data_IF_756251129732
#
_entry.id   IF_756251129732
#
_cell.length_a   1.000
_cell.length_b   1.000
_cell.length_c   1.000
_cell.angle_alpha   90.00
_cell.angle_beta   90.00
_cell.angle_gamma   90.00
#
_symmetry.space_group_name_H-M   'P 1'
#
loop_
_entity.id
_entity.type
_entity.pdbx_description
1 polymer ?
#
# COMPACT_ATOMS: atom_id res chain seq x y z
N UNK A 1 -48.53 2.81 -9.65
CA UNK A 1 -48.35 0.98 -9.50
C UNK A 1 -48.92 0.21 -11.04
N UNK A 2 -47.97 -0.64 -10.94
CA UNK A 2 -47.85 -1.78 -11.81
C UNK A 2 -47.19 -1.42 -13.15
N UNK A 3 -45.82 -2.03 -13.15
CA UNK A 3 -45.41 -2.50 -14.03
C UNK A 3 -45.73 -3.73 -15.57
N UNK A 4 -45.39 -3.39 -16.19
CA UNK A 4 -45.12 -4.38 -17.35
C UNK A 4 -43.77 -4.19 -18.33
N UNK A 5 -43.07 -5.47 -17.78
CA UNK A 5 -41.38 -5.84 -18.74
C UNK A 5 -41.94 -6.68 -19.42
N UNK A 6 -40.96 -6.77 -20.84
CA UNK A 6 -41.08 -6.61 -21.93
C UNK A 6 -39.60 -7.78 -22.29
N UNK A 7 -39.53 -8.94 -21.79
CA UNK A 7 -38.32 -9.38 -22.40
C UNK A 7 -37.94 -9.83 -24.04
N UNK A 8 -37.17 -9.47 -24.59
CA UNK A 8 -37.01 -10.10 -25.77
C UNK A 8 -35.48 -10.92 -25.54
N UNK A 9 -36.33 -12.04 -25.59
CA UNK A 9 -35.10 -13.48 -25.47
C UNK A 9 -34.77 -13.64 -27.18
N UNK A 10 -33.13 -13.69 -27.90
CA UNK A 10 -32.89 -13.77 -29.00
C UNK A 10 -31.69 -15.11 -29.07
N UNK A 11 -32.56 -16.03 -28.46
CA UNK A 11 -31.89 -17.26 -29.35
C UNK A 11 -30.94 -17.57 -30.24
N UNK A 12 -29.82 -17.59 -30.58
CA UNK A 12 -28.75 -17.64 -32.04
C UNK A 12 -28.23 -18.46 -31.79
N UNK A 13 -28.10 -19.83 -31.96
CA UNK A 13 -26.57 -21.01 -31.65
C UNK A 13 -26.17 -21.29 -33.04
N UNK A 14 -25.21 -21.01 -33.02
CA UNK A 14 -23.75 -21.43 -34.23
C UNK A 14 -23.02 -22.57 -34.04
N UNK A 15 -23.26 -24.09 -34.43
CA UNK A 15 -22.52 -25.05 -34.47
C UNK A 15 -22.52 -25.44 -36.01
N UNK A 16 -21.26 -24.75 -35.96
CA UNK A 16 -20.16 -25.73 -37.02
C UNK A 16 -18.96 -25.25 -36.77
N UNK A 17 -17.92 -26.22 -37.27
CA UNK A 17 -17.46 -27.89 -37.19
C UNK A 17 -15.93 -27.96 -37.20
N UNK A 18 -15.44 -29.16 -36.69
CA UNK A 18 -14.09 -29.13 -36.89
C UNK A 18 -13.66 -30.41 -37.80
N UNK A 19 -12.42 -30.09 -38.21
CA UNK A 19 -12.03 -31.03 -38.82
C UNK A 19 -10.11 -30.60 -39.67
N UNK A 20 -9.26 -30.97 -39.68
CA UNK A 20 -8.64 -32.08 -39.10
C UNK A 20 -6.87 -32.21 -38.80
N UNK A 21 -6.14 -32.39 -37.68
CA UNK A 21 -5.55 -34.02 -38.39
C UNK A 21 -4.40 -33.66 -38.95
N UNK A 22 -2.75 -33.64 -38.77
CA UNK A 22 -2.31 -35.33 -38.45
C UNK A 22 -0.89 -34.65 -37.90
N UNK A 23 -0.64 -35.23 -36.65
CA UNK A 23 0.30 -36.47 -36.10
C UNK A 23 1.74 -36.44 -36.68
N UNK A 24 2.31 -36.31 -35.44
CA UNK A 24 3.35 -37.49 -35.19
C UNK A 24 4.21 -37.42 -34.09
N UNK A 25 4.10 -37.85 -32.63
CA UNK A 25 4.93 -38.36 -31.84
C UNK A 25 5.54 -39.68 -32.21
N UNK A 26 6.70 -39.72 -31.75
CA UNK A 26 7.16 -40.83 -31.37
C UNK A 26 8.03 -41.07 -29.76
N UNK A 27 7.83 -42.18 -29.29
CA UNK A 27 7.91 -42.00 -27.88
C UNK A 27 9.34 -43.34 -27.98
N UNK A 28 9.69 -42.69 -26.47
CA UNK A 28 10.68 -43.93 -26.00
C UNK A 28 12.56 -43.85 -25.79
N UNK A 29 12.76 -44.18 -24.56
CA UNK A 29 14.04 -44.91 -23.96
C UNK A 29 15.41 -44.02 -23.68
N UNK A 30 15.08 -43.62 -22.54
CA UNK A 30 16.25 -43.88 -21.58
C UNK A 30 17.17 -44.87 -21.48
N UNK A 31 18.57 -44.37 -21.68
CA UNK A 31 19.90 -45.51 -21.36
C UNK A 31 20.81 -44.55 -20.66
N UNK A 32 21.43 -44.24 -19.45
CA UNK A 32 22.65 -44.37 -18.92
C UNK A 32 23.78 -45.19 -19.64
N UNK A 33 24.97 -44.67 -19.77
CA UNK A 33 25.88 -45.43 -19.83
C UNK A 33 27.32 -44.81 -19.47
N UNK A 34 28.06 -44.99 -18.86
CA UNK A 34 29.26 -44.08 -18.30
C UNK A 34 30.16 -44.76 -19.62
N UNK A 35 31.83 -43.71 -18.75
CA UNK A 35 32.96 -44.49 -18.84
C UNK A 35 33.93 -43.72 -20.42
N UNK A 36 34.96 -43.44 -20.13
CA UNK A 36 35.99 -42.82 -19.15
C UNK A 36 37.39 -42.56 -19.93
N UNK A 37 38.41 -41.53 -20.10
CA UNK A 37 39.53 -41.12 -20.08
C UNK A 37 40.12 -41.74 -21.10
N UNK A 38 40.90 -40.45 -21.93
CA UNK A 38 42.48 -41.09 -21.81
C UNK A 38 43.55 -39.44 -21.87
N UNK A 39 44.46 -40.02 -20.78
CA UNK A 39 44.96 -38.99 -20.21
C UNK A 39 46.35 -39.21 -21.63
N UNK A 40 47.25 -38.00 -21.59
CA UNK A 40 48.86 -37.83 -21.89
C UNK A 40 49.14 -36.57 -21.10
N UNK A 41 50.09 -37.13 -20.55
CA UNK A 41 51.29 -35.62 -19.69
C UNK A 41 52.08 -35.54 -20.60
N UNK A 42 52.85 -34.37 -20.63
CA UNK A 42 54.55 -34.44 -20.52
C UNK A 42 54.09 -32.35 -19.51
N UNK A 43 55.32 -32.53 -18.50
CA UNK A 43 55.81 -31.12 -18.28
C UNK A 43 57.07 -30.60 -18.93
N UNK A 44 57.15 -29.51 -18.63
CA UNK A 44 58.09 -28.73 -17.78
C UNK A 44 57.95 -27.01 -17.15
N UNK A 45 59.21 -27.34 -16.53
CA UNK A 45 58.89 -26.22 -15.26
C UNK A 45 59.66 -24.82 -15.11
N UNK A 46 59.03 -23.64 -14.45
CA UNK A 46 59.76 -22.84 -14.52
C UNK A 46 58.85 -21.45 -13.56
N UNK A 47 59.26 -21.66 -12.94
CA UNK A 47 59.49 -19.63 -12.38
C UNK A 47 58.15 -18.57 -11.87
N UNK A 48 58.01 -18.77 -10.85
CA UNK A 48 57.30 -17.47 -9.54
C UNK A 48 56.35 -17.00 -9.47
N UNK A 49 56.28 -17.27 -7.97
CA UNK A 49 55.03 -15.88 -7.22
C UNK A 49 53.72 -15.76 -7.08
N UNK A 50 53.11 -16.53 -6.65
CA UNK A 50 52.22 -16.47 -5.14
C UNK A 50 51.19 -15.19 -5.39
N UNK A 51 49.84 -15.48 -5.92
CA UNK A 51 49.01 -15.17 -5.50
C UNK A 51 47.69 -15.79 -5.36
N UNK A 52 47.29 -16.00 -3.58
CA UNK A 52 46.20 -16.89 -3.23
C UNK A 52 45.39 -16.69 -3.95
N UNK A 53 44.69 -17.67 -4.65
CA UNK A 53 43.05 -17.65 -4.99
C UNK A 53 42.75 -19.30 -4.48
N UNK A 54 42.35 -19.43 -3.57
CA UNK A 54 41.89 -20.86 -2.59
C UNK A 54 40.56 -21.09 -2.83
N UNK A 55 39.67 -21.22 -4.50
CA UNK A 55 38.62 -22.06 -4.12
C UNK A 55 38.62 -23.24 -3.91
N UNK A 56 37.93 -24.04 -2.84
CA UNK A 56 37.62 -24.87 -2.16
C UNK A 56 36.15 -24.94 -1.86
N UNK A 57 35.09 -25.50 -2.41
CA UNK A 57 34.71 -26.72 -2.58
C UNK A 57 33.64 -27.00 -1.47
N UNK A 58 32.53 -27.07 -1.47
CA UNK A 58 31.30 -27.16 -0.85
C UNK A 58 31.97 -29.07 0.40
N UNK A 59 31.74 -28.84 1.14
CA UNK A 59 31.17 -29.80 2.05
C UNK A 59 29.84 -29.64 2.34
N UNK A 60 28.30 -30.54 2.42
CA UNK A 60 27.43 -30.26 2.84
C UNK A 60 26.77 -30.50 4.21
N UNK A 61 26.87 -30.13 5.18
CA UNK A 61 26.51 -30.52 6.70
C UNK A 61 24.99 -29.78 6.35
N UNK A 62 24.28 -30.67 6.49
CA UNK A 62 22.42 -29.83 6.59
C UNK A 62 21.84 -30.16 7.98
N UNK A 63 21.99 -28.46 7.74
CA UNK A 63 21.48 -28.15 9.59
C UNK A 63 20.25 -27.13 8.10
N UNK A 64 19.32 -28.02 9.22
CA UNK A 64 17.64 -27.93 9.04
C UNK A 64 17.64 -26.44 9.73
N UNK A 65 17.92 -25.39 9.11
CA UNK A 65 17.77 -23.80 9.86
C UNK A 65 16.73 -23.56 8.41
N UNK A 66 15.34 -23.41 8.98
CA UNK A 66 14.43 -22.77 8.57
C UNK A 66 15.05 -21.34 8.00
N UNK A 67 14.54 -21.18 6.33
CA UNK A 67 15.28 -19.73 5.29
C UNK A 67 13.95 -19.68 5.97
N UNK A 68 14.11 -17.93 6.85
CA UNK A 68 13.28 -16.76 6.90
C UNK A 68 14.25 -16.16 5.37
N UNK A 69 13.29 -16.44 4.18
CA UNK A 69 13.28 -15.33 3.27
C UNK A 69 13.69 -13.87 3.97
N UNK A 70 15.34 -13.66 4.06
CA UNK A 70 15.63 -12.87 4.23
C UNK A 70 15.16 -11.44 3.12
N UNK A 71 13.91 -10.92 3.51
CA UNK A 71 14.23 -9.91 2.26
C UNK A 71 15.08 -8.52 3.02
N UNK A 72 15.69 -8.09 2.16
CA UNK A 72 16.45 -7.29 2.77
C UNK A 72 16.45 -5.45 2.72
N UNK A 73 16.30 -4.97 3.38
CA UNK A 73 16.42 -3.45 3.83
C UNK A 73 16.69 -2.67 2.22
N UNK A 74 15.28 -2.29 1.99
CA UNK A 74 15.28 -0.93 1.07
C UNK A 74 16.52 0.48 0.85
N UNK A 75 17.25 0.20 -0.63
CA UNK A 75 18.17 0.85 -0.82
C UNK A 75 17.70 2.51 -1.25
N UNK A 76 17.61 3.50 -0.40
CA UNK A 76 17.39 4.75 -0.68
C UNK A 76 17.87 5.30 -2.16
N UNK A 77 19.33 4.89 -2.76
CA UNK A 77 19.98 5.43 -3.60
C UNK A 77 19.41 4.82 -4.82
N UNK A 78 18.45 5.42 -5.61
CA UNK A 78 18.22 5.43 -6.90
C UNK A 78 16.84 4.73 -6.84
N UNK A 79 16.13 4.98 -5.52
CA UNK A 79 14.69 5.15 -5.23
C UNK A 79 13.96 5.70 -6.24
N UNK A 80 14.36 7.20 -6.12
CA UNK A 80 13.49 8.29 -6.97
C UNK A 80 14.31 8.79 -8.06
N UNK A 81 14.46 9.10 -9.60
CA UNK A 81 14.66 9.54 -10.09
C UNK A 81 14.86 10.78 -10.62
N UNK A 82 15.42 11.59 -11.37
CA UNK A 82 15.55 13.07 -11.41
C UNK A 82 14.21 13.67 -11.53
N UNK A 83 13.63 12.84 -13.22
CA UNK A 83 12.79 13.42 -13.62
C UNK A 83 11.26 13.23 -12.62
N UNK A 84 11.24 12.47 -11.34
CA UNK A 84 10.29 12.10 -10.41
C UNK A 84 10.29 12.99 -9.92
N UNK A 85 11.75 14.12 -9.65
CA UNK A 85 11.45 14.97 -8.36
C UNK A 85 11.34 16.53 -9.46
N UNK A 86 11.55 16.23 -10.71
CA UNK A 86 10.98 17.84 -11.42
C UNK A 86 9.93 17.62 -11.45
N UNK A 87 9.98 19.20 -10.68
CA UNK A 87 8.56 20.53 -10.48
C UNK A 87 8.31 21.38 -11.65
N UNK A 88 9.88 21.76 -12.17
CA UNK A 88 9.70 22.62 -13.44
C UNK A 88 9.60 22.23 -14.84
N UNK A 89 8.83 23.33 -15.41
CA UNK A 89 8.35 23.25 -17.11
C UNK A 89 8.65 24.23 -17.60
N UNK A 90 9.09 24.35 -18.66
CA UNK A 90 9.04 25.30 -19.89
C UNK A 90 7.75 25.39 -20.36
N UNK A 91 6.81 26.70 -20.10
CA UNK A 91 5.39 26.97 -20.22
C UNK A 91 5.80 27.27 -22.01
N UNK A 92 6.85 27.34 -22.56
CA UNK A 92 6.65 27.82 -23.91
C UNK A 92 6.97 26.31 -24.72
N UNK A 93 7.44 25.80 -24.37
CA UNK A 93 7.84 24.39 -24.92
C UNK A 93 6.62 23.26 -24.73
N UNK A 94 5.66 23.73 -23.83
CA UNK A 94 4.66 22.85 -22.87
C UNK A 94 3.15 23.13 -24.23
N UNK A 95 2.69 21.87 -24.30
CA UNK A 95 1.58 21.80 -24.84
C UNK A 95 0.60 22.55 -24.20
N UNK A 96 -0.88 23.93 -24.35
CA UNK A 96 -1.59 23.97 -23.07
C UNK A 96 -2.74 23.32 -23.62
N UNK A 97 -3.56 22.87 -22.63
CA UNK A 97 -5.16 22.19 -23.15
C UNK A 97 -5.72 23.27 -21.78
N UNK A 98 -6.92 23.47 -22.27
CA UNK A 98 -8.08 24.32 -21.57
C UNK A 98 -9.19 22.98 -22.07
N UNK A 99 -9.39 22.73 -20.73
CA UNK A 99 -10.63 21.86 -20.25
C UNK A 99 -12.09 22.76 -20.27
N UNK A 100 -12.97 22.33 -21.06
CA UNK A 100 -14.31 23.12 -21.50
C UNK A 100 -15.27 21.77 -21.68
N UNK A 101 -15.29 20.85 -20.40
CA UNK A 101 -16.46 20.10 -20.11
C UNK A 101 -16.39 19.11 -21.36
N UNK A 102 -15.44 18.47 -22.10
CA UNK A 102 -15.14 17.27 -22.64
C UNK A 102 -13.72 16.54 -22.23
N UNK A 103 -13.93 15.37 -22.51
CA UNK A 103 -12.70 14.10 -22.31
C UNK A 103 -12.02 14.67 -23.39
N UNK A 104 -10.36 14.35 -22.83
CA UNK A 104 -9.35 14.13 -24.31
C UNK A 104 -8.84 13.41 -23.48
N UNK A 105 -7.83 13.28 -24.49
CA UNK A 105 -7.02 11.98 -24.98
C UNK A 105 -5.35 12.35 -25.15
N UNK A 106 -4.38 12.02 -24.22
CA UNK A 106 -3.19 12.69 -24.83
C UNK A 106 -2.54 11.22 -25.56
N UNK A 107 -1.80 11.25 -26.61
CA UNK A 107 -1.31 9.78 -27.59
C UNK A 107 0.07 10.14 -27.71
N UNK A 108 0.55 11.45 -27.21
CA UNK A 108 2.31 11.52 -27.79
C UNK A 108 2.76 11.83 -26.76
N UNK A 109 4.33 11.74 -26.39
CA UNK A 109 5.25 12.11 -25.43
C UNK A 109 5.50 13.93 -25.67
N UNK A 110 5.23 14.31 -24.13
CA UNK A 110 5.37 15.72 -23.96
C UNK A 110 5.10 16.16 -23.11
N UNK A 111 5.28 17.51 -22.57
CA UNK A 111 4.99 18.30 -21.51
C UNK A 111 3.49 19.05 -21.84
N UNK A 112 2.25 18.72 -20.97
CA UNK A 112 1.28 19.44 -21.13
C UNK A 112 0.28 20.05 -20.27
N UNK A 113 0.13 21.38 -20.46
CA UNK A 113 -0.20 22.56 -19.60
C UNK A 113 -2.08 22.43 -19.79
N UNK A 114 -2.75 21.28 -18.50
CA UNK A 114 -3.99 21.58 -18.15
C UNK A 114 -4.42 22.50 -17.18
N UNK A 115 -5.66 23.10 -17.88
CA UNK A 115 -6.39 24.32 -17.20
C UNK A 115 -8.23 23.92 -17.08
N UNK A 116 -8.92 24.60 -16.22
CA UNK A 116 -10.40 24.55 -16.49
C UNK A 116 -11.09 23.66 -16.15
N UNK A 117 -12.22 23.07 -16.43
CA UNK A 117 -13.10 21.74 -15.75
C UNK A 117 -13.03 20.92 -16.97
N UNK A 118 -13.53 19.72 -16.31
CA UNK A 118 -14.75 18.72 -17.27
C UNK A 118 -15.52 18.08 -15.91
N UNK A 119 -16.71 18.52 -16.04
CA UNK A 119 -18.24 18.00 -15.12
C UNK A 119 -18.38 16.64 -15.14
N UNK A 120 -18.31 15.87 -15.91
CA UNK A 120 -18.22 14.44 -16.12
C UNK A 120 -17.73 13.90 -17.54
N UNK A 121 -16.31 13.56 -17.11
CA UNK A 121 -15.31 12.98 -18.08
C UNK A 121 -13.96 12.31 -17.94
N UNK A 122 -13.04 12.62 -19.00
CA UNK A 122 -12.02 11.91 -18.56
C UNK A 122 -10.63 12.79 -19.00
N UNK A 123 -9.20 12.67 -18.73
CA UNK A 123 -8.16 12.48 -19.17
C UNK A 123 -7.92 11.59 -19.61
N UNK A 124 -7.19 10.82 -20.23
CA UNK A 124 -6.98 9.65 -20.69
C UNK A 124 -5.22 9.83 -21.36
N UNK A 125 -4.50 9.10 -21.00
CA UNK A 125 -3.49 8.55 -21.01
C UNK A 125 -3.33 7.24 -22.13
N UNK A 126 -3.01 8.04 -23.48
CA UNK A 126 -2.63 6.25 -24.28
C UNK A 126 -1.96 6.15 -25.42
N UNK A 127 -0.50 6.31 -24.97
CA UNK A 127 0.76 6.90 -25.86
C UNK A 127 1.29 5.52 -26.25
N UNK A 128 2.74 5.59 -27.06
CA UNK A 128 3.36 4.39 -27.01
C UNK A 128 3.88 4.10 -25.57
N UNK A 129 4.51 3.01 -25.59
CA UNK A 129 4.82 1.97 -23.68
C UNK A 129 5.84 2.81 -24.02
N UNK A 130 6.81 3.54 -24.87
CA UNK A 130 7.92 4.51 -24.70
C UNK A 130 7.96 5.72 -24.37
N UNK A 131 6.57 6.15 -23.93
CA UNK A 131 6.56 7.46 -24.14
C UNK A 131 6.65 8.04 -22.34
N UNK A 132 7.34 8.71 -21.78
CA UNK A 132 7.21 9.99 -20.96
C UNK A 132 6.70 11.02 -20.85
N UNK A 133 5.48 11.22 -20.43
CA UNK A 133 4.46 12.61 -19.94
C UNK A 133 4.18 13.12 -18.95
N UNK A 134 4.44 14.03 -19.08
CA UNK A 134 4.24 15.14 -17.85
C UNK A 134 2.74 16.12 -18.10
N UNK A 135 2.06 15.89 -17.02
CA UNK A 135 1.27 16.44 -17.12
C UNK A 135 0.94 17.79 -16.47
N UNK A 136 0.95 18.89 -16.38
CA UNK A 136 0.98 19.95 -15.38
C UNK A 136 -0.48 20.23 -15.03
N UNK A 137 -1.05 20.07 -13.83
CA UNK A 137 -2.35 20.57 -13.34
C UNK A 137 -2.49 22.44 -12.79
N UNK A 138 -3.05 22.55 -13.52
CA UNK A 138 -2.59 24.28 -13.50
C UNK A 138 -4.00 24.90 -13.53
N UNK A 139 -5.17 24.46 -12.14
CA UNK A 139 -5.95 24.77 -11.72
C UNK A 139 -7.15 24.38 -12.26
N UNK A 140 -7.14 23.06 -12.27
CA UNK A 140 -8.35 21.95 -12.92
C UNK A 140 -8.89 21.57 -12.00
N UNK A 141 -10.43 21.34 -12.75
CA UNK A 141 -11.61 20.72 -12.45
C UNK A 141 -12.33 19.49 -12.66
N UNK A 142 -11.56 18.29 -12.64
CA UNK A 142 -11.93 16.93 -13.36
C UNK A 142 -12.96 16.57 -12.42
N UNK A 143 -14.14 15.97 -12.82
CA UNK A 143 -15.29 14.93 -12.35
C UNK A 143 -15.79 13.60 -13.59
N UNK A 144 -15.33 12.65 -12.74
CA UNK A 144 -16.05 11.45 -13.77
C UNK A 144 -16.55 10.79 -12.91
N UNK A 145 -18.56 10.68 -13.24
CA UNK A 145 -19.00 9.54 -12.18
C UNK A 145 -18.44 8.57 -12.14
N UNK A 146 -18.48 8.26 -13.08
CA UNK A 146 -18.41 6.38 -13.42
C UNK A 146 -17.58 5.68 -13.78
N UNK A 147 -16.15 6.64 -13.66
CA UNK A 147 -14.72 6.09 -14.43
C UNK A 147 -14.10 6.71 -13.67
N UNK A 148 -11.92 6.62 -13.98
CA UNK A 148 -11.63 7.64 -13.15
C UNK A 148 -11.31 9.15 -13.93
N UNK A 149 -11.10 10.31 -13.30
CA UNK A 149 -11.07 11.41 -13.52
C UNK A 149 -9.53 11.65 -14.71
N UNK A 150 -8.47 10.65 -14.35
CA UNK A 150 -7.32 10.67 -14.80
C UNK A 150 -7.01 9.30 -15.12
N UNK A 151 -7.11 8.49 -16.64
CA UNK A 151 -6.82 7.36 -16.71
C UNK A 151 -5.38 7.16 -17.78
N UNK A 152 -4.15 6.38 -16.95
CA UNK A 152 -3.24 6.16 -17.94
C UNK A 152 -3.46 4.77 -18.05
N UNK A 153 -3.97 4.85 -19.64
CA UNK A 153 -4.05 3.43 -20.29
C UNK A 153 -2.61 2.47 -20.65
N UNK A 154 -1.91 3.68 -21.37
CA UNK A 154 -0.78 2.88 -21.92
C UNK A 154 0.12 4.24 -21.94
N UNK A 155 1.48 4.07 -21.07
CA UNK A 155 2.72 4.77 -21.54
C UNK A 155 4.21 4.44 -20.86
N UNK A 156 4.92 4.88 -21.00
CA UNK A 156 5.95 4.22 -20.32
C UNK A 156 5.60 4.99 -18.61
N UNK A 157 5.80 6.38 -18.46
CA UNK A 157 5.47 6.82 -17.34
C UNK A 157 4.64 7.95 -17.07
N UNK A 158 4.21 8.50 -16.32
CA UNK A 158 3.07 9.30 -16.69
C UNK A 158 3.25 10.29 -14.83
N UNK A 159 3.91 11.52 -15.37
CA UNK A 159 4.12 12.62 -14.29
C UNK A 159 3.21 13.41 -14.07
N UNK A 160 2.49 13.43 -12.76
CA UNK A 160 1.33 14.36 -12.75
C UNK A 160 2.11 15.80 -11.57
N UNK A 161 2.12 16.80 -12.32
CA UNK A 161 3.05 17.95 -11.58
C UNK A 161 2.02 18.98 -11.02
N UNK A 162 1.39 18.91 -10.18
CA UNK A 162 0.48 20.57 -9.80
C UNK A 162 1.31 21.85 -9.54
N UNK A 163 0.63 22.52 -10.50
CA UNK A 163 1.80 23.75 -10.58
C UNK A 163 1.20 24.60 -9.55
N UNK A 164 2.93 25.63 -9.25
CA UNK A 164 2.92 26.30 -8.07
C UNK A 164 1.48 27.39 -7.73
N UNK A 165 0.84 27.48 -6.57
CA UNK A 165 0.14 27.79 -6.04
C UNK A 165 -1.27 27.93 -6.89
N UNK A 166 -1.64 26.75 -7.37
CA UNK A 166 -2.57 26.39 -7.60
C UNK A 166 -3.37 25.22 -6.70
N UNK A 167 -4.85 25.14 -7.09
CA UNK A 167 -5.47 24.12 -6.26
C UNK A 167 -6.09 23.15 -7.30
N UNK A 168 -5.58 21.89 -7.33
CA UNK A 168 -6.39 21.01 -8.61
C UNK A 168 -7.41 20.38 -7.80
N UNK A 169 -8.74 19.92 -8.35
CA UNK A 169 -9.61 19.06 -7.74
C UNK A 169 -10.38 18.30 -9.01
N UNK A 170 -9.92 16.52 -8.01
CA UNK A 170 -10.58 15.50 -9.17
C UNK A 170 -10.78 15.07 -8.35
N UNK A 171 -12.40 14.31 -9.06
CA UNK A 171 -13.30 13.24 -8.32
C UNK A 171 -14.19 12.81 -9.11
N UNK A 172 -14.79 11.46 -8.09
CA UNK A 172 -16.02 10.29 -8.77
C UNK A 172 -17.43 10.75 -7.99
N UNK A 173 -18.31 10.50 -8.45
CA UNK A 173 -19.51 10.63 -7.54
C UNK A 173 -20.18 9.59 -7.69
N UNK A 174 -20.19 8.46 -8.28
CA UNK A 174 -21.27 7.70 -8.63
C UNK A 174 -20.10 6.04 -8.43
N UNK A 175 -20.65 4.75 -8.68
CA UNK A 175 -19.65 3.54 -9.00
C UNK A 175 -19.28 3.28 -10.16
N UNK A 176 -18.14 2.89 -10.23
CA UNK A 176 -17.44 2.21 -11.31
C UNK A 176 -18.27 1.42 -12.09
N UNK A 177 -18.47 1.97 -13.57
CA UNK A 177 -19.19 0.75 -14.13
C UNK A 177 -17.78 0.49 -15.20
N UNK A 178 -17.16 -0.68 -15.43
CA UNK A 178 -16.07 -1.63 -15.95
C UNK A 178 -16.53 -2.37 -17.28
N UNK A 179 -16.32 -1.26 -18.25
CA UNK A 179 -17.51 -1.69 -19.69
C UNK A 179 -16.02 -3.16 -20.19
N UNK A 180 -14.68 -2.85 -19.77
CA UNK A 180 -13.57 -3.95 -20.44
C UNK A 180 -13.13 -5.05 -19.27
N UNK A 181 -12.35 -5.68 -19.46
CA UNK A 181 -11.89 -6.51 -18.60
C UNK A 181 -10.34 -5.87 -17.72
N UNK A 182 -9.87 -4.63 -17.77
CA UNK A 182 -9.72 -3.60 -16.71
C UNK A 182 -10.78 -3.15 -16.07
N UNK A 183 -10.32 -3.16 -14.42
CA UNK A 183 -11.24 -2.96 -13.47
C UNK A 183 -10.73 -1.18 -13.05
N UNK A 184 -10.97 -0.38 -13.57
CA UNK A 184 -11.02 0.97 -13.28
C UNK A 184 -11.52 1.05 -11.93
N UNK A 185 -10.88 1.36 -10.84
CA UNK A 185 -11.46 1.37 -9.54
C UNK A 185 -11.18 3.09 -8.84
N UNK A 186 -10.54 3.95 -9.19
CA UNK A 186 -10.00 4.88 -8.42
C UNK A 186 -10.16 5.87 -9.11
N UNK A 187 -10.37 7.15 -8.66
CA UNK A 187 -10.07 8.89 -9.03
C UNK A 187 -8.78 9.34 -10.43
N UNK A 188 -7.89 8.66 -9.53
CA UNK A 188 -6.71 8.48 -10.82
C UNK A 188 -6.31 6.88 -10.89
N UNK A 189 -5.95 6.79 -12.05
CA UNK A 189 -6.12 4.63 -12.84
C UNK A 189 -4.67 5.21 -13.11
N UNK A 190 -4.15 4.52 -13.09
CA UNK A 190 -2.72 4.23 -14.08
C UNK A 190 -2.42 2.81 -14.01
N UNK A 191 -2.12 2.77 -15.75
CA UNK A 191 -1.76 0.62 -15.50
C UNK A 191 -0.49 0.79 -15.90
N UNK A 192 0.67 1.77 -15.79
CA UNK A 192 1.60 2.08 -15.60
C UNK A 192 2.38 2.58 -14.84
N UNK A 193 3.58 2.91 -14.33
CA UNK A 193 4.35 3.96 -13.27
C UNK A 193 3.42 5.04 -13.55
N UNK A 194 3.14 6.10 -12.65
CA UNK A 194 2.61 7.36 -11.98
C UNK A 194 3.91 7.81 -10.98
N UNK A 195 3.52 9.21 -11.08
CA UNK A 195 4.43 9.91 -10.70
C UNK A 195 3.35 11.22 -10.29
N UNK A 196 3.23 11.55 -8.73
CA UNK A 196 2.87 12.41 -8.02
C UNK A 196 3.59 13.88 -7.86
N UNK A 197 4.15 14.95 -8.15
CA UNK A 197 4.69 15.64 -7.51
C UNK A 197 4.75 17.05 -7.97
N UNK A 198 4.70 18.15 -7.41
CA UNK A 198 4.92 19.61 -8.21
C UNK A 198 5.11 20.31 -6.02
N UNK A 199 3.97 21.60 -6.94
CA UNK A 199 4.46 23.26 -5.33
C UNK A 199 2.90 23.37 -5.40
N UNK A 200 1.52 23.03 -6.09
CA UNK A 200 0.28 22.78 -5.93
C UNK A 200 -0.01 21.97 -5.35
N UNK A 201 -1.77 22.21 -4.65
CA UNK A 201 -2.51 21.60 -3.86
C UNK A 201 -3.52 20.13 -5.11
N UNK A 202 -3.25 18.97 -4.71
CA UNK A 202 -4.17 18.67 -5.52
C UNK A 202 -5.25 17.68 -4.20
N UNK A 203 -6.48 17.81 -4.98
CA UNK A 203 -7.68 17.38 -3.85
C UNK A 203 -8.22 16.08 -4.69
N UNK A 204 -8.25 14.96 -4.20
CA UNK A 204 -8.76 14.03 -4.82
C UNK A 204 -9.98 13.29 -3.77
N UNK A 205 -10.99 13.38 -4.27
CA UNK A 205 -12.64 12.87 -3.52
C UNK A 205 -13.23 12.03 -4.11
N UNK A 206 -12.61 10.62 -3.83
CA UNK A 206 -13.04 9.36 -4.13
C UNK A 206 -14.07 8.44 -3.26
N UNK A 207 -15.13 9.76 -3.64
CA UNK A 207 -16.48 9.08 -3.56
C UNK A 207 -17.01 7.48 -3.02
N UNK A 208 -16.32 6.97 -4.56
CA UNK A 208 -16.53 5.35 -4.79
C UNK A 208 -14.73 4.97 -4.96
N UNK A 209 -14.77 3.55 -4.62
CA UNK A 209 -13.23 3.46 -4.61
C UNK A 209 -12.20 3.83 -4.18
N UNK A 210 -11.05 3.88 -4.71
CA UNK A 210 -9.89 4.43 -4.47
C UNK A 210 -9.03 5.51 -4.71
N UNK A 211 -8.30 6.22 -3.96
CA UNK A 211 -8.25 7.43 -4.73
C UNK A 211 -7.55 7.73 -5.51
N UNK A 212 -5.61 7.06 -5.48
CA UNK A 212 -4.86 6.63 -6.71
C UNK A 212 -4.62 5.49 -6.67
N UNK A 213 -4.94 5.26 -7.77
CA UNK A 213 -4.38 3.32 -8.13
C UNK A 213 -3.23 4.06 -9.28
N UNK A 214 -1.95 2.80 -9.02
CA UNK A 214 -1.03 2.55 -9.80
C UNK A 214 -0.90 1.16 -10.09
N UNK A 215 -0.99 0.19 -10.81
CA UNK A 215 -0.81 -1.19 -11.73
C UNK A 215 0.68 -1.48 -11.43
N UNK A 216 1.31 -0.32 -11.36
CA UNK A 216 3.16 -0.57 -11.06
C UNK A 216 3.61 0.09 -10.40
N UNK A 217 4.62 1.59 -10.29
CA UNK A 217 4.71 1.88 -9.14
C UNK A 217 3.77 3.35 -8.91
N UNK A 218 3.53 3.47 -7.50
CA UNK A 218 3.30 4.67 -7.51
C UNK A 218 4.18 5.80 -6.66
N UNK A 219 4.76 6.70 -7.22
CA UNK A 219 5.71 7.57 -6.48
C UNK A 219 5.04 9.32 -6.09
N UNK A 220 5.41 9.62 -4.97
CA UNK A 220 5.36 10.85 -4.66
C UNK A 220 6.58 11.55 -4.00
N UNK A 221 7.21 12.59 -4.61
CA UNK A 221 8.19 13.08 -4.30
C UNK A 221 8.25 14.56 -4.26
N UNK A 222 6.97 15.31 -4.03
CA UNK A 222 6.36 16.84 -3.86
C UNK A 222 4.88 17.24 -3.58
N UNK A 223 4.67 17.89 -3.40
CA UNK A 223 3.36 18.83 -3.42
C UNK A 223 2.56 18.56 -2.42
N UNK A 224 1.21 18.93 -2.40
CA UNK A 224 -0.26 18.88 -0.93
C UNK A 224 -0.97 18.13 -1.67
N UNK A 225 -1.23 16.94 -1.20
CA UNK A 225 -2.37 15.76 -1.63
C UNK A 225 -3.57 15.82 -0.40
N UNK A 226 -4.54 15.78 -0.71
CA UNK A 226 -5.78 16.14 -0.14
C UNK A 226 -6.46 15.30 -0.31
N UNK A 227 -6.93 13.76 0.40
CA UNK A 227 -7.46 12.52 -0.56
C UNK A 227 -8.36 11.88 0.69
N UNK A 228 -9.29 11.87 0.23
CA UNK A 228 -10.95 11.21 0.27
C UNK A 228 -11.33 10.04 -0.29
N UNK A 229 -11.44 8.98 0.33
CA UNK A 229 -11.62 7.44 -0.46
C UNK A 229 -12.22 6.50 0.52
N UNK A 230 -13.27 6.01 -0.26
CA UNK A 230 -14.52 4.85 -0.12
C UNK A 230 -13.68 3.75 0.23
N UNK A 231 -12.33 3.79 -0.41
CA UNK A 231 -11.41 2.11 -0.32
C UNK A 231 -10.09 2.81 0.00
N UNK A 232 -8.95 2.31 -0.37
CA UNK A 232 -7.32 2.74 -0.46
C UNK A 232 -7.32 4.02 -0.89
N UNK A 233 -6.51 4.90 0.09
CA UNK A 233 -6.06 6.39 -0.24
C UNK A 233 -5.31 5.98 -1.30
N UNK A 234 -4.14 5.57 -1.40
CA UNK A 234 -2.97 5.42 -2.33
C UNK A 234 -2.63 3.78 -2.54
N UNK A 235 -2.63 3.48 -3.40
CA UNK A 235 -2.58 1.85 -3.60
C UNK A 235 -1.37 1.73 -5.15
N UNK A 236 -0.65 0.96 -4.94
CA UNK A 236 0.46 0.53 -6.16
C UNK A 236 0.97 -0.29 -5.40
N UNK A 237 0.67 -1.49 -6.60
CA UNK A 237 0.94 -2.61 -6.99
C UNK A 237 2.46 -3.12 -7.00
N UNK A 238 3.31 -2.78 -7.31
CA UNK A 238 4.46 -2.71 -7.37
C UNK A 238 5.82 -1.98 -6.15
N UNK A 239 4.91 -0.76 -5.55
CA UNK A 239 5.16 -0.17 -4.55
C UNK A 239 4.24 1.17 -4.57
N UNK A 240 4.13 1.59 -3.26
CA UNK A 240 3.93 2.96 -3.16
C UNK A 240 5.06 3.98 -2.28
N UNK A 241 5.68 5.07 -3.17
CA UNK A 241 7.07 5.56 -2.75
C UNK A 241 6.81 7.08 -2.41
N UNK A 242 7.15 7.42 -0.69
CA UNK A 242 7.49 8.74 -0.86
C UNK A 242 8.70 8.82 -0.42
N UNK A 243 9.09 10.18 -1.29
CA UNK A 243 10.27 10.77 -1.03
C UNK A 243 9.75 12.09 0.02
N UNK A 244 9.03 13.06 -0.30
CA UNK A 244 8.59 14.48 0.84
C UNK A 244 7.24 14.53 0.06
N UNK A 245 6.60 15.73 0.86
CA UNK A 245 5.39 16.49 0.15
C UNK A 245 5.02 16.17 1.87
N UNK A 246 3.47 16.95 1.73
CA UNK A 246 2.13 17.33 2.64
C UNK A 246 0.92 16.04 1.63
N UNK A 247 0.99 15.02 3.00
CA UNK A 247 -0.25 13.76 2.49
C UNK A 247 -0.99 13.77 3.60
N UNK A 248 -2.22 14.36 3.17
CA UNK A 248 -3.46 13.94 4.13
C UNK A 248 -4.42 13.25 3.34
N UNK A 249 -4.51 11.68 3.99
CA UNK A 249 -5.29 10.50 3.42
C UNK A 249 -6.76 10.30 4.60
N UNK A 250 -7.65 10.65 4.17
CA UNK A 250 -8.81 9.64 4.86
C UNK A 250 -9.24 8.89 4.16
N UNK A 251 -9.22 7.74 4.40
CA UNK A 251 -9.76 6.05 3.85
C UNK A 251 -10.67 5.37 4.54
N UNK A 252 -11.62 4.62 4.04
CA UNK A 252 -12.50 3.97 4.45
C UNK A 252 -11.64 2.73 4.57
N UNK A 253 -10.97 2.17 3.67
CA UNK A 253 -9.26 1.25 3.81
C UNK A 253 -7.98 1.88 4.28
N UNK A 254 -7.56 1.21 3.75
CA UNK A 254 -5.99 1.79 3.82
C UNK A 254 -5.59 2.99 3.63
N UNK A 255 -5.00 3.96 3.36
CA UNK A 255 -4.61 5.16 3.53
C UNK A 255 -3.37 5.02 2.64
N UNK A 256 -2.71 4.09 3.31
CA UNK A 256 -1.71 3.50 1.76
C UNK A 256 -1.22 2.29 1.91
N UNK A 257 -1.63 1.87 0.62
CA UNK A 257 -1.60 0.25 0.49
C UNK A 257 -0.73 -0.60 -0.43
N UNK A 258 0.37 -1.14 0.43
CA UNK A 258 1.15 -1.54 -0.94
C UNK A 258 0.98 -3.46 -1.34
N UNK A 259 0.86 -4.28 -2.25
CA UNK A 259 -0.22 -5.40 -2.41
C UNK A 259 1.04 -6.15 -3.96
N UNK A 260 1.36 -7.07 -3.92
CA UNK A 260 1.85 -7.70 -4.77
C UNK A 260 1.61 -9.07 -4.75
N UNK A 261 0.36 -10.31 -5.35
CA UNK A 261 0.18 -11.23 -5.54
C UNK A 261 1.18 -11.92 -6.41
N UNK A 262 1.85 -11.60 -7.34
CA UNK A 262 2.75 -12.23 -8.23
C UNK A 262 3.81 -12.47 -8.36
N UNK A 263 4.58 -10.59 -7.26
CA UNK A 263 6.18 -10.59 -7.02
C UNK A 263 6.09 -10.62 -5.45
N UNK A 264 6.68 -11.40 -4.80
CA UNK A 264 6.61 -11.30 -2.75
C UNK A 264 7.79 -9.90 -2.96
N UNK A 265 9.17 -10.29 -4.01
CA UNK A 265 9.45 -8.77 -3.74
C UNK A 265 8.99 -7.33 -3.70
N UNK A 266 7.94 -7.02 -4.27
CA UNK A 266 7.03 -5.88 -4.93
C UNK A 266 5.98 -6.25 -3.83
N UNK A 267 4.90 -4.82 -3.99
CA UNK A 267 4.15 -4.41 -3.03
C UNK A 267 4.66 -3.91 -1.78
N UNK A 268 5.73 -3.28 -1.77
CA UNK A 268 6.24 -2.55 -0.82
C UNK A 268 5.96 -0.99 -0.77
N UNK A 269 6.29 -0.35 0.62
CA UNK A 269 5.81 0.81 1.06
C UNK A 269 7.51 1.25 1.63
N UNK A 270 7.48 2.77 0.82
CA UNK A 270 8.59 3.27 1.12
C UNK A 270 8.34 4.75 1.54
N UNK A 271 9.22 5.36 2.28
CA UNK A 271 9.19 6.63 3.70
C UNK A 271 10.60 6.84 3.55
N UNK A 272 10.77 8.08 2.58
CA UNK A 272 11.70 8.39 2.92
C UNK A 272 11.71 10.27 3.49
N UNK A 273 10.14 10.77 3.60
CA UNK A 273 10.03 11.70 4.60
C UNK A 273 8.93 12.44 3.98
N UNK A 274 8.53 13.76 4.25
CA UNK A 274 7.49 14.53 4.09
C UNK A 274 6.44 14.79 5.40
N UNK A 275 5.06 15.21 5.49
CA UNK A 275 4.53 15.38 6.31
C UNK A 275 3.08 14.63 6.18
N UNK A 276 2.91 13.87 6.68
CA UNK A 276 1.81 12.51 6.42
C UNK A 276 1.04 12.64 7.20
N UNK A 277 -0.51 12.93 7.52
CA UNK A 277 -0.97 12.66 8.43
C UNK A 277 -2.46 11.47 7.63
N UNK A 278 -2.53 10.22 7.95
CA UNK A 278 -3.23 9.16 7.40
C UNK A 278 -4.38 8.42 8.64
N UNK A 279 -5.47 8.81 8.08
CA UNK A 279 -6.53 8.12 9.03
C UNK A 279 -7.38 7.64 8.10
N UNK A 280 -7.84 6.29 8.70
CA UNK A 280 -8.28 5.10 8.37
C UNK A 280 -9.30 4.01 9.08
N UNK A 281 -10.18 3.83 8.35
CA UNK A 281 -11.16 2.35 9.43
C UNK A 281 -10.27 1.18 9.10
N UNK A 282 -9.14 0.91 8.29
CA UNK A 282 -8.92 -0.47 8.33
C UNK A 282 -7.29 0.55 8.80
N UNK A 283 -6.22 -0.42 8.22
CA UNK A 283 -5.06 0.44 8.52
C UNK A 283 -4.81 1.38 8.29
N UNK A 284 -3.45 2.34 8.10
CA UNK A 284 -3.12 3.56 8.03
C UNK A 284 -2.15 3.18 6.92
N UNK A 285 -1.13 1.88 6.80
CA UNK A 285 -0.16 1.47 6.21
C UNK A 285 -0.25 0.35 5.91
N UNK A 286 -0.84 -0.61 5.08
CA UNK A 286 -0.64 -1.92 4.80
C UNK A 286 0.42 -1.98 3.45
N UNK A 287 0.87 -3.31 3.74
CA UNK A 287 1.45 -3.70 2.93
C UNK A 287 2.06 -5.47 2.64
N UNK A 288 2.00 -6.31 1.27
CA UNK A 288 2.35 -7.51 1.37
C UNK A 288 3.85 -7.96 1.32
N UNK A 289 4.80 -6.94 1.74
CA UNK A 289 6.32 -7.02 1.55
C UNK A 289 6.98 -6.25 2.70
N UNK A 290 7.96 -5.35 2.26
CA UNK A 290 8.36 -4.39 3.23
C UNK A 290 7.58 -3.25 3.16
N UNK A 291 7.82 -2.67 4.77
CA UNK A 291 7.66 -1.31 4.87
C UNK A 291 8.59 -0.74 5.50
N UNK A 292 9.17 0.42 4.62
CA UNK A 292 10.61 1.10 5.14
C UNK A 292 10.01 2.83 5.55
N UNK A 293 10.51 2.58 6.45
CA UNK A 293 10.45 4.59 6.78
C UNK A 293 12.04 4.79 7.11
N UNK A 294 12.58 5.62 6.32
CA UNK A 294 13.70 6.46 6.29
C UNK A 294 13.63 7.80 6.95
N UNK A 295 12.14 8.86 7.36
CA UNK A 295 12.05 9.54 7.89
C UNK A 295 10.84 10.43 7.26
N UNK A 296 10.41 11.24 8.04
CA UNK A 296 8.98 11.99 7.47
C UNK A 296 8.74 12.18 8.96
N UNK A 297 7.61 13.63 8.97
CA UNK A 297 6.73 13.93 9.81
C UNK A 297 5.49 13.08 9.97
N UNK A 298 4.93 11.99 10.61
CA UNK A 298 4.19 11.02 10.39
C UNK A 298 2.76 10.75 11.58
N UNK A 299 1.66 11.11 11.11
CA UNK A 299 0.51 11.15 12.36
C UNK A 299 -0.62 10.39 11.79
N UNK A 300 -0.97 9.26 12.73
CA UNK A 300 -1.61 8.01 12.39
C UNK A 300 -2.94 7.99 13.40
N UNK A 301 -4.18 7.98 12.54
CA UNK A 301 -5.34 7.06 13.13
C UNK A 301 -5.83 6.38 12.68
N UNK A 302 -5.74 4.86 13.12
CA UNK A 302 -6.22 3.65 12.73
C UNK A 302 -7.16 3.16 13.35
N UNK A 303 -8.23 2.83 12.92
CA UNK A 303 -8.90 1.73 13.66
C UNK A 303 -8.44 -0.13 13.66
N UNK A 304 -8.12 -0.63 12.58
CA UNK A 304 -7.00 -1.56 12.85
C UNK A 304 -5.54 -1.32 12.97
N UNK A 305 -4.61 -1.34 12.30
CA UNK A 305 -3.23 -1.33 12.38
C UNK A 305 -2.24 0.11 11.95
N UNK A 306 -1.90 0.89 12.77
CA UNK A 306 -1.54 1.95 12.37
C UNK A 306 0.04 1.35 11.23
N UNK A 307 0.88 0.55 11.40
CA UNK A 307 1.34 0.09 10.12
C UNK A 307 1.76 -1.46 10.36
N UNK A 308 1.04 -2.35 8.98
CA UNK A 308 0.86 -3.22 9.08
C UNK A 308 1.91 -3.72 7.82
N UNK A 309 3.13 -4.98 7.89
CA UNK A 309 3.11 -5.36 6.95
C UNK A 309 3.82 -7.09 7.41
N UNK A 310 3.27 -7.80 6.20
CA UNK A 310 3.37 -9.36 6.07
C UNK A 310 4.83 -9.73 6.01
N UNK A 311 5.91 -9.06 5.78
CA UNK A 311 7.11 -9.75 6.06
C UNK A 311 7.96 -8.71 7.23
N UNK A 312 8.46 -7.55 6.66
CA UNK A 312 8.71 -6.61 7.35
C UNK A 312 9.06 -5.43 7.61
N UNK A 313 8.71 -4.81 8.52
CA UNK A 313 8.65 -3.64 9.00
C UNK A 313 10.17 -2.70 9.51
N UNK A 314 10.36 -1.73 9.06
CA UNK A 314 12.07 -1.13 9.46
C UNK A 314 11.70 0.43 9.35
N UNK A 315 11.90 0.97 10.82
CA UNK A 315 11.95 2.18 10.92
C UNK A 315 13.47 2.89 11.46
N UNK A 316 14.30 3.57 10.11
CA UNK A 316 15.43 4.29 10.55
C UNK A 316 15.60 5.43 11.28
N UNK A 317 14.56 5.82 11.02
CA UNK A 317 14.42 7.83 11.11
C UNK A 317 13.21 7.90 11.09
N UNK A 318 12.69 9.39 11.45
CA UNK A 318 11.39 9.94 11.21
C UNK A 318 10.53 10.33 12.71
N UNK A 319 9.52 11.42 13.00
CA UNK A 319 9.15 11.55 13.95
C UNK A 319 7.63 10.56 13.60
N UNK A 320 7.30 9.72 14.39
CA UNK A 320 5.86 8.82 14.21
C UNK A 320 5.06 9.30 15.41
N UNK A 321 3.50 9.55 14.95
CA UNK A 321 2.81 10.01 16.10
C UNK A 321 1.39 8.30 15.85
N UNK A 322 1.17 7.66 16.37
CA UNK A 322 0.05 6.50 16.59
C UNK A 322 -0.95 7.64 17.14
N UNK A 323 -1.84 8.12 17.08
CA UNK A 323 -2.88 8.39 17.91
C UNK A 323 -3.98 7.35 18.54
N UNK A 324 -4.17 6.91 17.44
CA UNK A 324 -5.13 5.45 18.06
C UNK A 324 -5.12 4.19 16.71
N UNK A 325 -4.52 3.12 17.26
CA UNK A 325 -5.07 1.81 16.05
C UNK A 325 -5.19 0.78 17.35
N UNK A 326 -5.81 -0.39 16.52
CA UNK A 326 -5.83 -1.82 17.19
C UNK A 326 -4.16 -2.60 17.44
N UNK A 327 -3.59 -2.21 16.61
CA UNK A 327 -1.98 -2.56 17.18
C UNK A 327 -1.04 -1.41 16.37
N UNK A 328 -0.24 -0.88 17.07
CA UNK A 328 0.80 -0.30 16.66
C UNK A 328 1.80 0.02 15.53
N UNK A 329 2.52 -1.26 15.35
CA UNK A 329 3.87 -1.58 14.53
C UNK A 329 3.38 -3.18 14.23
N UNK A 330 2.79 -3.93 13.01
CA UNK A 330 2.83 -5.18 13.29
C UNK A 330 3.95 -5.32 11.89
N UNK A 331 4.57 -6.03 12.09
CA UNK A 331 5.16 -7.35 11.21
C UNK A 331 5.76 -8.01 10.96
N UNK A 332 5.98 -9.41 10.77
CA UNK A 332 6.95 -10.66 10.90
C UNK A 332 8.06 -10.48 11.12
N UNK A 333 8.62 -9.50 10.83
CA UNK A 333 9.74 -8.57 11.69
C UNK A 333 9.80 -7.11 11.80
N UNK A 334 10.10 -6.63 13.19
CA UNK A 334 10.07 -4.90 13.47
C UNK A 334 11.95 -5.06 13.60
N UNK A 335 11.96 -3.81 12.64
CA UNK A 335 13.33 -3.33 12.98
C UNK A 335 13.31 -2.41 13.34
N UNK A 336 12.98 -1.33 14.65
CA UNK A 336 13.51 -0.19 15.14
C UNK A 336 14.72 0.55 15.54
N UNK A 337 15.42 1.45 14.01
CA UNK A 337 16.86 1.48 14.29
C UNK A 337 17.06 2.97 14.63
N UNK A 338 16.02 3.72 15.14
CA UNK A 338 16.31 5.62 15.21
C UNK A 338 14.46 6.01 15.00
N UNK A 339 14.90 7.40 14.96
CA UNK A 339 13.82 8.13 14.84
C UNK A 339 12.87 7.96 16.70
N UNK A 340 11.77 9.28 16.57
CA UNK A 340 10.66 8.94 18.04
C UNK A 340 9.54 8.68 17.37
N UNK A 341 8.79 7.19 18.40
CA UNK A 341 7.68 6.90 18.02
C UNK A 341 7.04 7.47 19.34
N UNK A 342 5.59 8.29 19.37
CA UNK A 342 4.97 8.10 20.18
C UNK A 342 3.81 7.21 19.96
N UNK A 343 3.44 6.12 20.64
CA UNK A 343 2.84 4.93 20.27
C UNK A 343 1.39 4.93 21.06
N UNK A 344 -0.25 4.82 20.84
CA UNK A 344 -1.18 4.82 21.63
C UNK A 344 -2.08 3.33 20.37
N UNK A 345 -1.91 1.84 20.98
CA UNK A 345 -2.82 1.23 20.31
C UNK A 345 -3.74 0.62 21.64
N UNK A 346 -4.69 -0.27 20.91
CA UNK A 346 -6.05 -0.60 21.83
C UNK A 346 -5.22 -2.07 22.72
N UNK A 347 -4.31 -2.71 21.77
CA UNK A 347 -3.33 -4.48 21.77
C UNK A 347 -2.23 -4.17 22.03
N UNK A 348 -1.51 -4.31 21.13
CA UNK A 348 0.15 -4.07 21.36
C UNK A 348 0.63 -2.87 20.63
N UNK A 349 1.40 -2.73 21.47
CA UNK A 349 2.17 -1.65 21.04
C UNK A 349 3.10 -1.63 19.69
N UNK A 350 3.38 -3.03 19.80
CA UNK A 350 4.63 -3.49 18.88
C UNK A 350 3.98 -5.27 18.83
N UNK A 351 3.50 -5.77 17.43
CA UNK A 351 3.69 -7.33 17.41
C UNK A 351 4.35 -7.72 16.66
N UNK A 352 5.68 -8.32 16.59
CA UNK A 352 6.47 -9.43 15.60
C UNK A 352 6.40 -10.43 15.97
N UNK A 353 5.38 -10.95 15.30
CA UNK A 353 5.17 -12.11 15.15
C UNK A 353 4.60 -12.83 13.45
N UNK A 354 5.51 -14.06 13.46
CA UNK A 354 4.77 -14.45 12.04
C UNK A 354 3.32 -14.80 11.51
N UNK A 355 2.00 -14.35 12.76
CA UNK A 355 1.34 -14.80 12.82
C UNK A 355 1.39 -16.41 13.89
N UNK A 356 0.57 -16.78 14.30
CA UNK A 356 0.14 -17.94 15.17
C UNK A 356 0.29 -18.88 14.31
N UNK A 357 1.16 -19.62 13.74
CA UNK A 357 1.35 -21.39 13.39
C UNK A 357 0.78 -21.69 14.04
N UNK A 358 0.01 -22.38 14.34
CA UNK A 358 -0.60 -23.53 15.54
C UNK A 358 0.62 -25.00 14.61
N UNK A 359 1.19 -24.91 15.93
CA UNK A 359 2.16 -26.01 15.93
C UNK A 359 1.43 -27.04 16.87
N UNK A 360 0.48 -27.74 16.32
CA UNK A 360 0.09 -29.24 16.46
C UNK A 360 1.59 -29.86 16.99
N UNK A 361 1.57 -29.54 18.74
CA UNK A 361 2.30 -30.46 19.64
C UNK A 361 1.79 -31.33 19.62
N UNK A 362 1.57 -32.48 18.78
CA UNK A 362 1.97 -33.61 18.72
C UNK A 362 2.35 -34.36 20.52
N UNK A 363 1.76 -34.53 21.35
CA UNK A 363 2.59 -34.74 22.53
C UNK A 363 3.30 -35.86 22.36
N UNK A 364 4.54 -36.13 22.54
CA UNK A 364 5.07 -37.25 22.50
C UNK A 364 5.30 -36.87 24.14
N UNK A 365 4.66 -38.03 24.51
CA UNK A 365 4.86 -38.25 25.99
C UNK A 365 5.77 -39.63 26.20
N UNK A 366 6.96 -38.94 26.09
CA UNK A 366 8.39 -39.29 26.87
C UNK A 366 8.80 -38.70 27.83
N UNK A 367 8.47 -39.55 28.75
CA UNK A 367 8.81 -39.38 30.68
C UNK A 367 10.26 -39.66 30.50
N UNK A 368 10.83 -38.13 30.73
CA UNK A 368 12.36 -38.55 31.05
C UNK A 368 12.74 -37.42 32.80
N UNK A 369 13.02 -38.58 33.42
CA UNK A 369 13.15 -36.88 34.61
C UNK A 369 14.70 -36.27 34.41
N UNK A 370 14.52 -35.50 34.77
CA UNK A 370 15.70 -34.63 35.70
C UNK A 370 15.21 -33.35 36.98
N UNK A 371 16.26 -33.58 38.06
CA UNK A 371 16.33 -32.71 39.17
C UNK A 371 16.80 -31.27 38.73
N UNK A 372 15.83 -30.51 39.43
CA UNK A 372 16.37 -29.41 40.40
C UNK A 372 16.89 -28.25 39.65
N UNK A 373 16.56 -27.28 39.34
CA UNK A 373 16.77 -25.56 39.73
C UNK A 373 15.56 -25.38 40.18
N UNK A 374 15.33 -24.69 41.17
CA UNK A 374 14.09 -23.81 41.35
C UNK A 374 14.22 -22.48 41.89
N UNK A 375 14.25 -21.41 40.46
CA UNK A 375 14.46 -19.84 40.86
C UNK A 375 12.48 -19.42 41.49
N UNK A 376 12.24 -19.23 42.58
CA UNK A 376 10.91 -18.47 42.94
C UNK A 376 11.03 -16.98 42.36
N UNK A 377 9.57 -17.08 41.87
CA UNK A 377 8.83 -15.94 41.28
C UNK A 377 7.52 -16.15 42.24
N UNK A 378 7.42 -15.50 43.45
CA UNK A 378 6.33 -15.56 44.17
C UNK A 378 4.93 -15.41 43.35
N UNK A 379 4.02 -16.46 43.88
CA UNK A 379 2.72 -16.46 43.35
C UNK A 379 1.45 -16.56 44.07
N UNK A 380 1.34 -15.90 45.47
CA UNK A 380 0.12 -16.10 46.30
C UNK A 380 -1.15 -16.49 46.09
N UNK A 381 -1.49 -17.39 45.73
CA UNK A 381 -2.71 -17.97 45.66
C UNK A 381 -3.46 -18.17 47.47
N UNK A 382 -4.50 -18.15 47.80
CA UNK A 382 -5.69 -18.68 48.36
C UNK A 382 -6.82 -18.86 48.17
N UNK A 383 -7.68 -19.22 47.45
CA UNK A 383 -8.35 -21.02 47.60
C UNK A 383 -9.60 -20.36 48.44
N UNK A 384 -11.06 -20.13 47.93
CA UNK A 384 -11.34 -21.90 48.71
C UNK A 384 -13.03 -21.60 47.97
N UNK A 385 -13.24 -22.93 47.90
CA UNK A 385 -14.25 -23.44 46.74
C UNK A 385 -15.80 -23.61 47.74
N UNK A 386 -17.06 -23.76 46.56
CA UNK A 386 -18.02 -24.57 46.42
C UNK A 386 -19.26 -23.74 45.72
N UNK A 387 -19.76 -24.72 44.41
CA UNK A 387 -21.45 -24.94 44.65
C UNK A 387 -22.27 -23.87 44.87
N UNK A 388 -22.84 -23.71 43.38
CA UNK A 388 -24.87 -23.65 42.61
C UNK A 388 -25.39 -23.65 43.46
N UNK A 389 -26.47 -22.98 43.26
CA UNK A 389 -27.74 -22.79 43.42
C UNK A 389 -28.47 -21.73 43.06
N UNK A 390 -29.19 -21.57 41.93
CA UNK A 390 -30.70 -20.68 41.51
C UNK A 390 -30.70 -19.19 41.80
N UNK A 391 -31.20 -18.29 41.11
CA UNK A 391 -32.14 -17.41 41.11
C UNK A 391 -32.81 -16.55 42.37
N UNK A 392 -32.58 -15.59 43.10
CA UNK A 392 -33.52 -14.28 42.93
C UNK A 392 -32.74 -12.80 43.51
N UNK A 393 -32.99 -12.01 42.77
CA UNK A 393 -33.19 -10.44 43.92
C UNK A 393 -32.32 -9.53 43.32
N UNK A 394 -31.99 -8.50 42.81
CA UNK A 394 -31.35 -7.20 43.16
C UNK A 394 -31.50 -6.70 44.12
N UNK A 395 -30.43 -6.05 44.34
CA UNK A 395 -30.73 -4.72 45.81
C UNK A 395 -30.71 -3.59 45.17
N UNK A 396 -31.24 -2.63 45.89
CA UNK A 396 -31.95 -1.44 45.84
C UNK A 396 -30.12 0.00 45.76
N UNK A 397 -30.43 0.86 45.01
CA UNK A 397 -29.02 1.47 45.02
C UNK A 397 -29.86 2.86 45.49
N UNK A 398 -28.46 3.02 46.66
CA UNK A 398 -28.90 4.76 47.86
C UNK A 398 -28.37 5.33 47.25
N UNK A 399 -28.68 6.46 46.67
CA UNK A 399 -27.90 7.35 45.78
C UNK A 399 -27.52 8.52 47.16
N UNK A 400 -25.66 8.94 46.65
CA UNK A 400 -25.24 10.02 47.18
C UNK A 400 -24.93 11.00 45.91
N UNK A 401 -25.28 12.09 45.89
CA UNK A 401 -25.86 13.24 45.00
C UNK A 401 -23.86 13.98 45.05
N UNK A 402 -23.72 14.33 43.69
CA UNK A 402 -22.31 14.92 43.56
C UNK A 402 -22.61 16.70 43.95
N UNK A 403 -21.74 17.76 44.12
CA UNK A 403 -21.52 18.85 44.70
C UNK A 403 -21.95 19.62 43.96
N UNK A 404 -22.70 20.88 44.43
CA UNK A 404 -23.07 21.80 43.55
C UNK A 404 -22.38 22.94 43.15
N UNK A 405 -21.55 23.09 41.54
CA UNK A 405 -21.12 24.00 41.14
C UNK A 405 -22.02 25.47 41.04
N UNK A 406 -21.30 26.16 41.56
CA UNK A 406 -21.75 27.66 41.59
C UNK A 406 -21.94 28.98 40.35
N UNK A 407 -22.44 28.37 39.71
CA UNK A 407 -22.41 29.30 38.14
C UNK A 407 -22.94 30.79 38.19
N UNK A 408 -22.20 31.73 37.79
CA UNK A 408 -22.67 32.77 37.87
C UNK A 408 -23.44 33.46 36.19
N UNK A 409 -24.61 33.97 36.09
CA UNK A 409 -25.48 34.13 34.81
C UNK A 409 -24.49 35.25 33.59
N UNK A 410 -24.84 34.86 32.88
CA UNK A 410 -24.28 36.13 31.70
C UNK A 410 -25.39 37.16 31.58
N UNK A 411 -24.95 38.12 31.19
CA UNK A 411 -25.98 39.52 30.97
C UNK A 411 -26.87 39.50 30.44
N UNK A 412 -28.70 39.40 30.05
CA UNK A 412 -29.27 39.61 28.97
C UNK A 412 -29.13 41.15 27.77
N UNK A 413 -28.83 40.61 27.10
CA UNK A 413 -28.62 41.72 25.69
C UNK A 413 -30.46 42.02 25.38
N UNK A 414 -30.45 43.22 25.44
CA UNK A 414 -31.63 44.52 25.61
C UNK A 414 -31.38 44.22 23.67
N UNK A 415 -32.73 43.69 23.24
CA UNK A 415 -32.62 44.15 21.73
C UNK A 415 -33.76 45.48 21.73
N UNK A 416 -33.00 46.32 21.05
CA UNK A 416 -34.17 47.62 20.27
C UNK A 416 -34.53 47.57 18.94
N UNK A 417 -35.75 47.66 18.38
CA UNK A 417 -36.11 47.74 17.48
C UNK A 417 -35.83 49.25 17.01
N UNK A 418 -35.63 49.40 15.39
CA UNK A 418 -35.29 50.27 14.63
C UNK A 418 -36.97 51.38 14.50
N UNK A 419 -36.72 52.51 14.08
CA UNK A 419 -37.41 53.58 13.49
C UNK A 419 -38.01 53.21 12.07
#
# INVERSE_FOLDING_TARGET
MKRKLASIALTGALLIGTIGCTSAETNSKNTKTAMTSKTTTSASNSGTKATNTKTTSNTSTSNNTTTSSNIQELVANGMFSNKDKEVGYDAKQAKTIKLENKSITISQEGTYILSGSISNGQVIVDAPDTAKIRIILNGVNINNDTSAAIYVKKADKVFLTTAKGTTNTLSNKKEFVNTTTEEINAVIYSKEDITLNGQGTLNINAVYGNGVVSKDDLVITSGTYNINAANHGLRGKDSVKIADGIINVTAKKDAIHGENNDDATKGYVYIGGGKLNLKSESDAIDTTSILQVDGGQITITATDDAMHSEDRLIIKDGTINILQSEEGIEGKRVDIKGGTINLKSNDDGINATSGSTTQTTSADNSTTNNNNTTTKTQNTNNKNAKQNTSQEKMPEMNGQRPPKMNGQRPPEMNGQQPP
#
